data_IF_186409684074
#
_entry.id   IF_186409684074
#
_cell.length_a   1.000
_cell.length_b   1.000
_cell.length_c   1.000
_cell.angle_alpha   90.00
_cell.angle_beta   90.00
_cell.angle_gamma   90.00
#
_symmetry.space_group_name_H-M   'P 1'
#
loop_
_entity.id
_entity.type
_entity.pdbx_description
1 polymer ?
#
# COMPACT_ATOMS: atom_id res chain seq x y z
N UNK A 1 11.92 9.94 -4.38
CA UNK A 1 13.90 10.10 -4.28
C UNK A 1 13.83 8.95 -3.39
N UNK A 2 14.87 8.06 -3.88
CA UNK A 2 15.12 6.21 -2.93
C UNK A 2 15.85 6.67 -1.87
N UNK A 3 15.93 5.81 -0.96
CA UNK A 3 16.46 5.77 0.58
C UNK A 3 17.99 6.09 0.38
N UNK A 4 18.28 7.32 0.93
CA UNK A 4 20.12 7.92 0.73
C UNK A 4 20.44 7.90 2.38
N UNK A 5 21.57 8.41 2.67
CA UNK A 5 22.54 8.82 3.48
C UNK A 5 22.03 9.48 4.63
N UNK A 6 21.12 10.30 4.18
CA UNK A 6 20.61 11.38 4.95
C UNK A 6 19.56 10.24 5.49
N UNK A 7 18.62 9.88 5.03
CA UNK A 7 17.84 9.87 5.74
C UNK A 7 17.85 8.09 6.79
N UNK A 8 19.32 7.50 6.27
CA UNK A 8 19.85 6.75 7.33
C UNK A 8 20.67 7.07 8.49
N UNK A 9 20.99 8.24 8.22
CA UNK A 9 21.61 9.22 9.24
C UNK A 9 20.63 9.24 10.81
N UNK A 10 18.81 9.51 9.83
CA UNK A 10 17.79 9.92 11.17
C UNK A 10 17.33 8.77 11.81
N UNK A 11 17.44 7.59 10.64
CA UNK A 11 17.16 6.09 11.40
C UNK A 11 18.21 5.67 12.13
N UNK A 12 20.06 5.88 12.45
CA UNK A 12 20.55 5.57 13.21
C UNK A 12 20.18 6.85 14.34
N UNK A 13 19.86 8.09 14.00
CA UNK A 13 19.16 8.44 14.98
C UNK A 13 18.58 8.18 16.42
N UNK A 14 17.17 7.87 15.68
CA UNK A 14 15.92 7.30 16.17
C UNK A 14 15.63 6.47 16.47
N UNK A 15 16.33 5.39 15.63
CA UNK A 15 16.30 3.93 16.26
C UNK A 15 15.16 3.56 16.05
N UNK A 16 14.21 3.14 14.89
CA UNK A 16 12.88 3.15 15.06
C UNK A 16 13.23 1.83 15.40
N UNK A 17 11.68 0.76 15.95
CA UNK A 17 11.47 -0.57 15.81
C UNK A 17 11.65 -1.26 14.64
N UNK A 18 11.24 -0.79 13.97
CA UNK A 18 10.77 -0.99 12.41
C UNK A 18 10.58 0.32 11.41
N UNK A 19 11.76 -0.53 10.26
CA UNK A 19 11.91 0.17 8.91
C UNK A 19 11.10 -0.66 7.87
N UNK A 20 10.17 0.36 7.44
CA UNK A 20 9.64 -0.87 6.10
C UNK A 20 10.12 0.03 4.74
N UNK A 21 10.33 -0.70 3.17
CA UNK A 21 10.73 -0.32 2.19
C UNK A 21 9.58 -0.40 1.56
N UNK A 22 9.50 0.67 0.75
CA UNK A 22 8.54 0.01 -0.69
C UNK A 22 9.18 0.27 -1.61
N UNK A 23 9.32 -0.15 -3.31
CA UNK A 23 9.63 0.04 -4.32
C UNK A 23 11.18 -1.10 -4.41
N UNK A 24 11.41 -2.01 -3.56
CA UNK A 24 12.90 -2.97 -3.38
C UNK A 24 13.44 -2.36 -2.38
N UNK A 25 14.69 -2.29 -2.35
CA UNK A 25 15.59 -1.88 -1.12
C UNK A 25 17.03 -1.02 -1.57
N UNK A 26 17.53 -0.36 -0.84
CA UNK A 26 18.51 0.79 -1.40
C UNK A 26 20.01 -0.13 -1.09
N UNK A 27 21.08 0.50 -1.40
CA UNK A 27 22.51 -0.52 -1.58
C UNK A 27 22.62 -1.44 0.23
N UNK A 28 23.20 -2.44 -0.29
CA UNK A 28 23.23 -3.53 0.81
C UNK A 28 24.34 -2.58 1.99
N UNK A 29 24.84 -1.71 1.85
CA UNK A 29 25.61 -0.91 2.72
C UNK A 29 24.88 -0.02 3.59
N UNK A 30 23.81 0.47 2.74
CA UNK A 30 22.27 1.47 3.46
C UNK A 30 21.19 0.26 4.55
N UNK A 31 21.01 -1.22 3.73
CA UNK A 31 20.45 -2.13 5.17
C UNK A 31 20.99 -2.75 6.31
N UNK A 32 22.59 -3.12 6.12
CA UNK A 32 23.68 -3.23 7.20
C UNK A 32 23.08 -2.28 8.20
N UNK A 33 23.48 -1.10 7.99
CA UNK A 33 23.88 0.48 8.81
C UNK A 33 22.14 0.25 8.96
N UNK A 34 20.99 0.15 9.00
CA UNK A 34 19.88 0.12 9.02
C UNK A 34 19.48 -0.59 10.69
N UNK A 35 19.73 -2.29 9.48
CA UNK A 35 19.87 -3.94 10.61
C UNK A 35 20.37 -3.41 12.36
N UNK A 36 22.11 -2.00 11.93
CA UNK A 36 22.57 -1.95 13.33
C UNK A 36 22.51 -1.44 14.13
N UNK A 37 21.23 -0.76 13.46
CA UNK A 37 20.15 -0.05 14.57
C UNK A 37 19.10 -0.59 15.92
N UNK A 38 19.20 -1.93 15.06
CA UNK A 38 18.39 -2.76 16.15
C UNK A 38 16.68 -3.16 15.35
N UNK A 39 16.82 -1.99 14.33
CA UNK A 39 15.49 -1.82 13.70
C UNK A 39 14.91 -3.88 12.60
N UNK A 40 13.86 -3.66 12.77
CA UNK A 40 13.08 -4.97 12.11
C UNK A 40 13.05 -4.35 10.53
N UNK A 41 13.41 -5.12 9.33
CA UNK A 41 13.51 -4.08 8.43
C UNK A 41 12.30 -4.99 7.64
N UNK A 42 11.40 -4.54 6.94
CA UNK A 42 10.46 -4.86 6.00
C UNK A 42 10.05 -4.66 4.81
N UNK A 43 10.56 -5.54 3.65
CA UNK A 43 10.19 -5.34 1.94
C UNK A 43 8.93 -5.39 1.83
N UNK A 44 8.17 -4.84 0.57
CA UNK A 44 6.94 -5.03 -0.16
C UNK A 44 7.33 -5.19 -1.48
N UNK A 45 6.77 -7.13 -1.31
CA UNK A 45 6.35 -7.53 -2.27
C UNK A 45 5.56 -7.70 -3.52
N UNK A 46 5.13 -7.28 -4.52
CA UNK A 46 3.90 -7.73 -5.61
C UNK A 46 4.00 -9.02 -6.26
N UNK A 47 5.16 -10.00 -6.33
CA UNK A 47 5.35 -11.64 -7.17
C UNK A 47 6.10 -12.05 -5.78
N UNK A 48 6.22 -13.63 -6.24
CA UNK A 48 6.78 -14.63 -5.78
C UNK A 48 8.20 -13.97 -6.08
N UNK A 49 9.16 -13.74 -7.32
CA UNK A 49 9.86 -13.42 -7.08
C UNK A 49 10.73 -12.18 -6.47
N UNK A 50 10.13 -11.22 -6.48
CA UNK A 50 10.33 -10.41 -5.30
C UNK A 50 10.42 -10.77 -3.91
N UNK A 51 9.23 -11.40 -3.54
CA UNK A 51 9.45 -12.26 -2.38
C UNK A 51 10.93 -12.64 -1.93
N UNK A 52 11.39 -13.98 -2.86
CA UNK A 52 12.12 -14.47 -2.63
C UNK A 52 14.14 -13.32 -3.03
N UNK A 53 13.45 -12.56 -3.87
CA UNK A 53 14.76 -11.89 -3.92
C UNK A 53 15.03 -10.70 -2.78
N UNK A 54 13.81 -10.20 -1.63
CA UNK A 54 13.82 -9.64 -1.14
C UNK A 54 14.37 -10.47 0.78
N UNK A 55 14.44 -11.57 0.78
CA UNK A 55 14.29 -12.41 1.78
C UNK A 55 16.00 -12.68 1.53
N UNK A 56 16.48 -12.97 -0.12
CA UNK A 56 17.91 -13.25 0.22
C UNK A 56 18.97 -12.23 0.80
N UNK A 57 18.02 -11.14 0.57
CA UNK A 57 18.73 -10.16 0.88
C UNK A 57 18.48 -9.83 2.74
N UNK A 58 18.00 -10.27 3.16
CA UNK A 58 18.14 -10.35 4.80
C UNK A 58 17.01 -9.32 5.27
N UNK A 59 15.60 -9.14 4.62
CA UNK A 59 14.79 -8.60 5.14
C UNK A 59 13.98 -9.56 6.76
N UNK A 60 13.69 -9.07 7.44
CA UNK A 60 13.14 -9.62 8.28
C UNK A 60 11.67 -9.83 8.19
N UNK A 61 10.40 -9.54 7.23
CA UNK A 61 9.45 -9.97 6.91
C UNK A 61 8.98 -9.28 5.35
N UNK A 62 8.35 -9.72 5.10
CA UNK A 62 7.59 -9.36 3.71
C UNK A 62 6.22 -9.07 3.53
N UNK A 63 6.10 -7.67 3.15
CA UNK A 63 4.20 -7.63 3.11
C UNK A 63 3.93 -8.02 1.26
N UNK A 64 3.28 -8.80 1.67
CA UNK A 64 2.88 -9.13 0.08
C UNK A 64 1.54 -8.40 -0.14
N UNK A 65 1.42 -7.60 -0.90
CA UNK A 65 0.86 -6.40 -1.45
C UNK A 65 -0.19 -7.15 -3.20
N UNK A 66 -1.36 -7.73 -2.44
CA UNK A 66 -2.03 -7.97 -3.32
C UNK A 66 -2.68 -6.35 -4.76
N UNK A 67 -3.02 -6.53 -5.88
CA UNK A 67 -3.55 -6.11 -6.76
C UNK A 67 -5.01 -5.18 -6.17
N UNK A 68 -5.54 -5.37 -5.15
CA UNK A 68 -6.24 -4.61 -4.59
C UNK A 68 -6.15 -3.13 -3.65
N UNK A 69 -4.92 -3.48 -3.48
CA UNK A 69 -4.28 -2.49 -2.42
C UNK A 69 -4.00 -0.43 -3.37
N UNK A 70 -4.74 -0.12 -2.29
CA UNK A 70 -4.51 1.38 -2.88
C UNK A 70 -3.12 1.91 -2.70
N UNK A 71 -2.86 3.19 -3.31
CA UNK A 71 -1.78 3.68 -3.30
C UNK A 71 -0.80 3.00 -4.70
N UNK A 72 0.58 3.55 -4.31
CA UNK A 72 1.64 2.77 -5.19
C UNK A 72 1.44 1.74 -5.31
N UNK A 73 1.75 0.77 -6.09
CA UNK A 73 1.87 -0.95 -6.70
C UNK A 73 3.64 -0.44 -6.49
N UNK A 74 4.36 -1.14 -5.15
CA UNK A 74 5.53 -1.63 -4.85
C UNK A 74 6.42 -2.31 -5.81
N UNK A 75 5.91 -2.54 -6.86
CA UNK A 75 7.07 -3.58 -7.87
C UNK A 75 8.09 -2.70 -8.21
N UNK A 76 8.66 -3.44 -8.37
CA UNK A 76 10.62 -3.18 -8.61
C UNK A 76 11.65 -4.48 -9.68
N UNK A 77 11.32 -5.24 -10.10
CA UNK A 77 11.65 -6.00 -10.80
C UNK A 77 11.12 -5.98 -12.27
N UNK A 78 10.06 -5.34 -12.48
CA UNK A 78 9.84 -5.70 -13.61
C UNK A 78 8.38 -6.62 -14.45
N UNK A 79 7.98 -7.10 -13.37
CA UNK A 79 7.24 -8.15 -14.23
C UNK A 79 5.87 -7.12 -14.97
N UNK A 80 4.84 -8.12 -15.70
CA UNK A 80 3.95 -6.99 -16.54
C UNK A 80 3.07 -6.66 -15.71
N UNK A 81 2.54 -5.38 -15.11
CA UNK A 81 1.65 -4.75 -14.79
C UNK A 81 0.19 -6.08 -15.03
N UNK A 82 0.04 -6.37 -16.08
CA UNK A 82 -1.20 -7.40 -16.41
C UNK A 82 -1.35 -8.24 -15.80
N UNK A 83 0.28 -9.02 -15.31
CA UNK A 83 0.62 -10.17 -14.55
C UNK A 83 0.10 -10.06 -13.16
N UNK A 84 -0.46 -9.08 -12.71
CA UNK A 84 -0.42 -8.21 -11.34
C UNK A 84 -1.59 -9.79 -10.62
N UNK A 85 -1.26 -10.01 -9.58
CA UNK A 85 -1.36 -11.27 -8.99
C UNK A 85 -3.21 -10.51 -7.29
N UNK A 86 -4.14 -10.78 -7.36
CA UNK A 86 -5.25 -10.37 -5.86
C UNK A 86 -4.61 -11.07 -5.31
N UNK A 87 -4.83 -10.64 -3.97
CA UNK A 87 -3.90 -11.07 -2.63
C UNK A 87 -4.60 -11.88 -2.09
N UNK A 88 -5.73 -13.36 -2.43
CA UNK A 88 -5.89 -14.37 -2.47
C UNK A 88 -4.90 -15.33 -3.09
N UNK A 89 -4.71 -15.25 -4.32
CA UNK A 89 -3.35 -15.39 -4.87
C UNK A 89 -1.98 -15.30 -4.61
N UNK A 90 -1.98 -14.39 -4.42
CA UNK A 90 -0.30 -14.02 -4.10
C UNK A 90 0.24 -14.01 -2.93
N UNK A 91 -0.86 -14.07 -1.70
CA UNK A 91 -0.58 -14.45 -0.08
C UNK A 91 0.46 -15.98 -0.12
N UNK A 92 -0.89 -17.10 -0.39
CA UNK A 92 -0.14 -18.71 -0.27
C UNK A 92 1.32 -18.81 -1.19
N UNK A 93 0.91 -18.61 -2.43
CA UNK A 93 1.98 -18.55 -3.61
C UNK A 93 3.37 -17.55 -2.96
N UNK A 94 3.15 -16.59 -1.89
CA UNK A 94 4.41 -15.83 -1.26
C UNK A 94 5.03 -16.98 -0.12
N UNK A 95 4.04 -17.30 0.94
CA UNK A 95 4.33 -17.91 2.08
C UNK A 95 4.68 -19.21 1.57
N UNK A 96 4.45 -19.99 0.81
CA UNK A 96 5.00 -20.81 0.92
C UNK A 96 6.39 -21.20 -0.31
N UNK A 97 6.61 -19.80 -0.45
CA UNK A 97 7.69 -19.89 -1.15
C UNK A 97 9.31 -19.43 -0.64
N UNK A 98 8.95 -18.68 0.40
CA UNK A 98 9.85 -17.88 1.72
C UNK A 98 9.99 -18.49 3.27
N UNK A 99 10.47 -18.29 4.13
CA UNK A 99 10.82 -19.01 5.18
C UNK A 99 10.65 -18.07 6.58
N UNK A 100 10.43 -16.58 6.13
CA UNK A 100 10.21 -15.40 6.76
C UNK A 100 8.88 -14.82 6.90
N UNK A 101 8.14 -14.41 8.01
CA UNK A 101 7.14 -13.91 8.43
C UNK A 101 6.37 -12.72 7.03
N UNK A 102 4.90 -12.99 6.72
CA UNK A 102 4.33 -12.70 5.43
C UNK A 102 3.53 -11.64 6.19
N UNK A 103 3.22 -10.59 5.84
CA UNK A 103 2.28 -9.57 6.09
C UNK A 103 0.82 -9.43 4.63
N UNK A 104 0.04 -9.16 5.00
CA UNK A 104 -1.12 -9.73 3.86
C UNK A 104 -1.81 -7.84 3.55
N UNK A 105 -1.24 -7.35 2.69
CA UNK A 105 -1.79 -6.33 2.20
C UNK A 105 -2.45 -6.11 1.04
N UNK A 106 -3.76 -5.22 1.11
CA UNK A 106 -4.49 -5.06 -0.08
C UNK A 106 -5.92 -5.48 0.18
N UNK A 107 -6.85 -4.90 -0.27
CA UNK A 107 -8.35 -5.62 -0.27
C UNK A 107 -9.02 -5.98 1.30
N UNK A 108 -8.26 -5.65 2.31
CA UNK A 108 -8.49 -5.53 3.66
C UNK A 108 -9.20 -4.72 4.10
N UNK A 109 -10.46 -5.04 4.98
CA UNK A 109 -11.27 -3.71 5.46
C UNK A 109 -11.81 -4.16 6.96
N UNK A 110 -12.14 -5.08 7.11
CA UNK A 110 -12.65 -5.74 8.57
C UNK A 110 -12.56 -7.12 8.64
N UNK A 111 -13.13 -7.74 10.14
CA UNK A 111 -12.44 -8.83 10.44
C UNK A 111 -12.63 -10.04 9.74
N UNK A 112 -13.71 -10.26 9.20
CA UNK A 112 -13.29 -11.13 7.84
C UNK A 112 -12.26 -11.36 6.98
N UNK A 113 -11.28 -10.17 5.90
CA UNK A 113 -10.58 -9.91 5.79
C UNK A 113 -9.32 -10.11 6.45
N UNK A 114 -9.06 -10.38 7.75
CA UNK A 114 -7.75 -10.65 8.78
C UNK A 114 -8.06 -12.09 8.68
N UNK A 115 -9.30 -12.47 9.05
CA UNK A 115 -9.37 -13.87 9.61
C UNK A 115 -9.13 -15.17 7.98
N UNK A 116 -9.28 -14.48 7.00
CA UNK A 116 -9.38 -15.08 5.82
C UNK A 116 -7.59 -15.17 5.50
N UNK A 117 -6.79 -13.94 6.12
CA UNK A 117 -5.44 -13.91 5.69
C UNK A 117 -4.67 -14.15 6.35
N UNK A 118 -5.05 -14.63 7.63
CA UNK A 118 -4.42 -15.53 8.61
C UNK A 118 -4.56 -17.11 7.90
N UNK A 119 -5.87 -17.29 7.71
CA UNK A 119 -6.40 -18.91 7.03
C UNK A 119 -5.48 -18.73 5.77
N UNK A 120 -4.28 -18.18 5.00
CA UNK A 120 -4.10 -18.04 3.92
C UNK A 120 -2.49 -17.96 4.02
N UNK A 121 -1.96 -18.32 5.78
CA UNK A 121 -0.53 -18.09 5.72
C UNK A 121 -0.44 -17.06 6.42
N UNK A 122 -0.63 -16.07 6.46
CA UNK A 122 0.16 -14.70 6.85
C UNK A 122 0.28 -13.84 8.30
N UNK A 123 1.15 -13.82 8.38
CA UNK A 123 1.39 -13.59 10.11
C UNK A 123 0.98 -12.28 10.64
N UNK A 124 0.65 -11.66 9.81
CA UNK A 124 0.07 -9.99 10.41
C UNK A 124 -0.72 -9.78 9.07
N UNK A 125 -1.22 -8.56 9.07
CA UNK A 125 -2.48 -7.62 7.84
C UNK A 125 -1.66 -6.35 7.84
N UNK A 126 -1.92 -5.74 6.67
CA UNK A 126 -1.41 -4.33 6.78
C UNK A 126 -2.58 -3.72 6.22
N UNK A 127 -3.29 -2.47 6.57
CA UNK A 127 -4.62 -1.99 6.38
C UNK A 127 -4.01 -0.68 6.20
N UNK A 128 -4.59 -0.22 4.81
CA UNK A 128 -4.29 1.15 4.34
C UNK A 128 -5.83 1.83 4.59
N UNK A 129 -6.28 1.66 2.85
CA UNK A 129 -7.36 2.21 2.94
C UNK A 129 -8.57 2.40 4.28
N UNK A 130 -8.73 0.77 5.05
CA UNK A 130 -10.10 1.37 6.20
C UNK A 130 -9.37 2.44 7.37
N UNK A 131 -8.41 3.02 7.44
CA UNK A 131 -8.22 3.89 8.39
C UNK A 131 -8.07 5.50 7.66
N UNK A 132 -8.18 5.31 6.22
CA UNK A 132 -8.93 6.37 5.49
C UNK A 132 -10.22 7.14 6.03
N UNK A 133 -10.99 6.07 6.65
CA UNK A 133 -12.43 6.72 7.17
C UNK A 133 -12.23 7.35 8.75
N UNK A 134 -11.34 7.17 9.46
CA UNK A 134 -10.64 7.94 10.94
C UNK A 134 -10.62 9.14 11.16
N UNK A 135 -11.31 10.00 11.79
CA UNK A 135 -10.48 11.27 11.73
C UNK A 135 -9.46 11.69 12.23
N UNK A 136 -8.56 10.61 12.36
CA UNK A 136 -7.41 11.53 12.41
C UNK A 136 -6.56 11.00 11.22
N UNK A 137 -7.00 10.84 10.17
CA UNK A 137 -6.71 10.79 8.97
C UNK A 137 -6.73 12.07 8.53
N UNK A 138 -5.50 12.52 7.14
CA UNK A 138 -4.69 14.35 7.24
C UNK A 138 -5.87 13.97 5.59
N UNK A 139 -6.78 12.96 5.42
CA UNK A 139 -7.23 13.24 3.74
C UNK A 139 -8.55 14.48 3.82
N UNK A 140 -8.67 14.85 2.91
CA UNK A 140 -10.05 16.12 2.32
C UNK A 140 -11.37 15.30 2.41
N UNK A 141 -11.74 16.16 2.85
CA UNK A 141 -12.90 15.62 2.96
C UNK A 141 -13.77 15.82 1.84
N UNK A 142 -13.30 16.38 0.64
CA UNK A 142 -14.09 15.25 -0.98
C UNK A 142 -12.82 14.24 -0.73
N UNK A 143 -12.27 13.56 -0.48
CA UNK A 143 -10.95 12.46 -0.71
C UNK A 143 -12.45 11.55 0.34
N UNK A 144 -12.32 11.70 1.38
CA UNK A 144 -13.50 10.75 2.71
C UNK A 144 -14.59 10.18 1.78
N UNK A 145 -15.22 11.47 1.58
CA UNK A 145 -16.48 11.65 1.07
C UNK A 145 -16.58 10.53 -0.22
N UNK A 146 -16.17 10.62 -0.98
CA UNK A 146 -15.83 9.79 -1.87
C UNK A 146 -15.39 8.30 -1.81
N UNK A 147 -15.01 7.92 -0.17
CA UNK A 147 -14.53 6.41 -0.25
C UNK A 147 -15.87 5.73 -0.70
N UNK A 148 -15.89 4.93 -1.14
CA UNK A 148 -16.85 3.80 -1.29
C UNK A 148 -18.08 4.71 -2.39
N UNK A 149 -18.16 5.61 -2.83
CA UNK A 149 -18.70 5.95 -3.46
C UNK A 149 -18.37 6.05 -5.05
N UNK A 150 -17.38 5.84 -5.60
CA UNK A 150 -16.48 5.42 -6.91
C UNK A 150 -15.54 4.62 -7.01
N UNK A 151 -15.81 4.11 -8.06
CA UNK A 151 -14.80 2.52 -8.09
C UNK A 151 -13.13 3.37 -8.23
N UNK A 152 -12.50 2.02 -7.62
CA UNK A 152 -10.94 2.23 -7.48
C UNK A 152 -10.48 1.96 -8.67
N UNK A 153 -9.30 2.27 -9.41
CA UNK A 153 -8.13 1.81 -10.75
C UNK A 153 -7.00 2.08 -10.65
N UNK A 154 -5.88 1.22 -11.07
CA UNK A 154 -4.43 2.13 -11.12
C UNK A 154 -4.53 3.44 -12.40
N UNK A 155 -4.04 4.07 -12.19
CA UNK A 155 -3.49 4.92 -13.13
C UNK A 155 -2.13 5.69 -12.24
N UNK A 156 -1.03 5.88 -13.51
CA UNK A 156 -0.05 6.78 -13.81
C UNK A 156 -0.33 8.13 -14.16
N UNK A 157 -1.72 8.56 -14.15
CA UNK A 157 -1.41 10.30 -14.70
C UNK A 157 -1.02 10.97 -13.71
N UNK A 158 -1.68 10.25 -12.23
CA UNK A 158 -1.17 11.40 -11.04
C UNK A 158 0.23 11.65 -10.26
N UNK A 159 1.24 10.64 -11.19
CA UNK A 159 2.68 10.75 -10.32
C UNK A 159 3.29 10.31 -11.41
N UNK A 160 2.98 9.41 -12.42
CA UNK A 160 3.52 8.68 -13.15
C UNK A 160 4.55 7.46 -13.12
N UNK A 161 3.86 7.03 -11.45
CA UNK A 161 4.05 5.54 -11.11
C UNK A 161 2.71 5.04 -11.07
N UNK A 162 2.40 4.02 -11.48
CA UNK A 162 1.15 3.15 -11.28
C UNK A 162 0.68 3.03 -9.85
N UNK A 163 -0.12 3.86 -9.71
CA UNK A 163 -1.16 3.64 -7.93
C UNK A 163 -2.31 3.13 -8.24
N UNK A 164 -3.10 2.82 -7.36
CA UNK A 164 -4.48 2.87 -7.45
C UNK A 164 -5.93 3.63 -6.72
N UNK A 165 -6.71 4.70 -7.23
CA UNK A 165 -6.84 5.56 -6.71
C UNK A 165 -8.21 5.54 -6.87
N UNK A 166 -9.36 6.02 -6.36
CA UNK A 166 -10.61 6.43 -6.98
C UNK A 166 -10.69 7.48 -7.88
N UNK A 167 -11.61 7.03 -8.75
CA UNK A 167 -11.53 7.08 -10.63
C UNK A 167 -12.58 8.98 -10.57
N UNK A 168 -11.20 9.65 -10.59
CA UNK A 168 -11.39 10.89 -10.90
C UNK A 168 -11.91 11.23 -12.62
N UNK A 169 -12.37 12.42 -12.58
CA UNK A 169 -12.21 13.24 -14.09
C UNK A 169 -10.94 12.91 -15.24
N UNK A 170 -9.93 13.32 -14.58
CA UNK A 170 -9.29 12.68 -15.62
C UNK A 170 -8.30 11.27 -16.51
N UNK A 171 -9.18 10.68 -14.93
CA UNK A 171 -8.78 9.22 -15.31
C UNK A 171 -9.90 8.78 -16.36
N UNK A 172 -11.21 9.27 -16.76
CA UNK A 172 -12.33 9.78 -17.38
C UNK A 172 -12.16 9.74 -18.84
N UNK A 173 -11.63 10.92 -18.53
CA UNK A 173 -11.24 11.71 -20.21
C UNK A 173 -10.17 11.24 -20.93
N UNK A 174 -9.09 10.88 -20.43
CA UNK A 174 -7.52 10.42 -20.59
C UNK A 174 -7.57 9.11 -20.67
N UNK A 175 -8.18 8.11 -20.02
CA UNK A 175 -8.31 6.99 -19.52
C UNK A 175 -7.21 6.91 -18.17
N UNK A 176 -7.61 5.91 -17.73
CA UNK A 176 -6.67 5.52 -16.34
C UNK A 176 -4.91 5.09 -16.48
N UNK A 177 -4.24 4.77 -17.86
CA UNK A 177 -2.77 4.81 -17.93
C UNK A 177 -2.67 5.07 -19.27
N UNK A 178 -1.45 5.96 -19.43
CA UNK A 178 -1.10 6.49 -20.67
C UNK A 178 0.81 6.25 -20.65
N UNK A 179 0.69 6.00 -21.94
CA UNK A 179 2.42 6.24 -21.98
C UNK A 179 3.29 7.52 -22.68
N UNK A 180 2.13 8.58 -22.24
CA UNK A 180 2.70 10.01 -22.57
C UNK A 180 2.97 10.61 -21.24
N UNK A 181 2.20 9.88 -19.63
CA UNK A 181 2.13 10.98 -18.78
C UNK A 181 3.66 10.68 -18.57
N UNK A 182 3.89 11.47 -17.69
CA UNK A 182 5.60 11.87 -17.57
C UNK A 182 6.17 10.97 -16.00
N UNK A 183 7.28 10.47 -16.39
CA UNK A 183 7.89 8.97 -15.74
C UNK A 183 7.79 9.40 -14.61
N UNK A 184 8.11 8.85 -13.53
CA UNK A 184 7.70 8.51 -12.01
C UNK A 184 8.88 9.21 -11.16
N UNK A 185 8.93 10.44 -10.77
CA UNK A 185 7.57 11.01 -9.88
C UNK A 185 7.46 12.28 -10.64
N UNK A 186 7.62 12.79 -11.90
CA UNK A 186 7.49 13.87 -12.19
C UNK A 186 5.92 14.22 -12.80
N UNK A 187 5.70 13.58 -12.71
CA UNK A 187 3.39 14.03 -13.54
C UNK A 187 3.04 14.57 -12.45
N UNK A 188 3.12 14.50 -11.31
CA UNK A 188 2.49 15.18 -9.94
C UNK A 188 3.09 16.67 -10.11
N UNK A 189 4.61 17.17 -10.64
CA UNK A 189 4.81 18.56 -10.79
C UNK A 189 3.91 19.15 -11.75
N UNK A 190 3.63 18.61 -13.25
CA UNK A 190 3.28 18.84 -14.46
C UNK A 190 1.32 18.99 -13.97
N UNK A 191 1.19 17.94 -13.66
CA UNK A 191 -0.21 18.22 -13.09
C UNK A 191 -1.01 19.23 -11.82
N UNK A 192 -0.01 19.61 -10.97
CA UNK A 192 -0.36 20.71 -9.86
C UNK A 192 -1.10 22.10 -10.26
N UNK A 193 -0.57 22.62 -11.46
CA UNK A 193 -1.46 23.74 -12.01
C UNK A 193 -2.96 23.69 -11.83
N UNK A 194 -3.54 22.42 -12.69
CA UNK A 194 -4.51 22.18 -12.66
C UNK A 194 -5.61 21.24 -11.71
N UNK A 195 -4.83 21.01 -11.05
CA UNK A 195 -4.81 20.00 -9.53
C UNK A 195 -5.46 21.42 -8.54
N UNK A 196 -4.45 22.91 -8.24
CA UNK A 196 -4.85 23.65 -7.78
C UNK A 196 -6.18 24.79 -8.22
N UNK A 197 -6.18 24.63 -9.46
CA UNK A 197 -7.66 25.05 -10.30
C UNK A 197 -8.89 24.91 -9.90
N UNK A 198 -8.98 23.29 -10.26
CA UNK A 198 -9.98 22.24 -10.03
C UNK A 198 -10.64 22.31 -8.50
N UNK A 199 -9.45 22.07 -7.44
CA UNK A 199 -9.77 22.22 -6.04
C UNK A 199 -10.45 23.16 -5.47
N UNK A 200 -9.74 25.00 -6.18
CA UNK A 200 -10.45 25.95 -6.01
C UNK A 200 -11.95 26.01 -6.22
N UNK A 201 -12.87 25.49 -7.15
CA UNK A 201 -14.00 25.28 -7.33
C UNK A 201 -14.84 24.01 -7.21
N UNK A 202 -14.09 23.11 -6.48
CA UNK A 202 -14.65 22.10 -5.57
C UNK A 202 -14.69 20.76 -6.74
N UNK A 203 -13.66 20.59 -7.40
CA UNK A 203 -13.70 19.76 -8.07
C UNK A 203 -12.17 18.63 -7.97
N UNK A 204 -12.56 17.92 -7.83
CA UNK A 204 -11.49 16.69 -7.03
C UNK A 204 -10.75 15.46 -8.26
N UNK A 205 -11.81 15.80 -9.51
CA UNK A 205 -11.06 14.70 -10.28
C UNK A 205 -9.73 14.45 -10.85
N UNK A 206 -8.89 15.58 -10.45
CA UNK A 206 -7.38 15.81 -10.51
C UNK A 206 -6.19 15.23 -9.60
N UNK A 207 -7.04 14.97 -8.44
CA UNK A 207 -6.22 14.48 -7.04
C UNK A 207 -6.14 13.57 -7.11
N UNK A 208 -5.13 13.11 -6.13
CA UNK A 208 -4.77 11.93 -5.92
C UNK A 208 -5.81 11.37 -4.87
N UNK A 209 -6.59 10.48 -5.51
CA UNK A 209 -7.53 10.07 -4.43
C UNK A 209 -7.43 8.63 -4.17
N UNK A 210 -6.21 8.42 -3.42
CA UNK A 210 -5.56 6.93 -3.08
C UNK A 210 -6.55 5.91 -2.34
N UNK A 211 -7.02 4.70 -2.60
CA UNK A 211 -7.68 3.90 -2.05
C UNK A 211 -7.80 2.66 -2.79
N UNK A 212 -7.37 1.75 -1.63
CA UNK A 212 -8.06 0.35 -2.18
C UNK A 212 -9.14 -0.34 -2.86
N UNK A 213 -9.56 -1.09 -3.16
CA UNK A 213 -10.85 -1.98 -3.66
C UNK A 213 -11.60 -1.97 -2.70
N UNK A 214 -11.20 -2.17 -1.68
CA UNK A 214 -12.78 -2.62 -0.04
C UNK A 214 -12.95 -1.26 0.33
N UNK A 215 -12.67 -0.31 -0.46
CA UNK A 215 -13.47 1.05 0.15
C UNK A 215 -14.31 1.49 0.96
N UNK A 216 -15.39 0.56 0.25
CA UNK A 216 -16.83 0.98 0.85
C UNK A 216 -17.09 0.20 2.10
N UNK A 217 -16.06 -0.51 2.37
CA UNK A 217 -16.23 -1.64 3.54
C UNK A 217 -15.62 -0.80 5.33
N UNK A 218 -15.51 0.38 4.58
CA UNK A 218 -14.38 0.78 5.65
C UNK A 218 -15.63 1.72 7.03
N UNK A 219 -15.20 2.18 8.20
CA UNK A 219 -16.30 2.42 8.80
C UNK A 219 -15.89 3.72 9.55
N UNK A 220 -16.11 4.75 9.42
CA UNK A 220 -15.46 6.58 10.65
C UNK A 220 -15.87 6.16 11.31
N UNK A 221 -14.59 5.36 12.56
CA UNK A 221 -14.24 5.74 13.61
C UNK A 221 -12.83 5.79 13.95
N UNK A 222 -12.95 6.52 15.38
CA UNK A 222 -11.61 6.60 16.17
C UNK A 222 -10.81 5.92 15.31
N UNK A 223 -9.34 5.93 15.14
CA UNK A 223 -8.50 5.17 14.69
C UNK A 223 -8.26 3.54 15.50
N UNK A 224 -8.04 4.10 17.02
CA UNK A 224 -8.11 2.77 18.34
C UNK A 224 -9.36 2.09 18.39
N UNK A 225 -10.10 2.78 18.33
CA UNK A 225 -11.63 2.03 18.24
C UNK A 225 -11.73 0.98 17.16
N UNK A 226 -11.13 1.57 15.76
CA UNK A 226 -11.54 0.50 14.53
C UNK A 226 -10.21 -0.28 14.81
N UNK A 227 -8.81 -0.27 15.22
CA UNK A 227 -8.33 -1.07 15.84
C UNK A 227 -8.92 -2.07 16.20
N UNK A 228 -9.38 -2.14 17.96
CA UNK A 228 -9.69 -2.94 18.50
C UNK A 228 -10.68 -3.60 17.91
N UNK A 229 -11.83 -3.27 17.48
CA UNK A 229 -13.16 -3.74 16.28
C UNK A 229 -12.48 -4.80 15.70
N UNK A 230 -11.21 -4.36 15.00
CA UNK A 230 -11.20 -5.00 13.84
C UNK A 230 -10.33 -6.52 14.59
N UNK A 231 -9.60 -6.49 15.61
CA UNK A 231 -8.89 -7.55 16.32
C UNK A 231 -10.23 -8.91 16.62
N UNK A 232 -11.13 -7.99 17.33
CA UNK A 232 -11.62 -8.30 17.93
C UNK A 232 -13.07 -9.24 16.99
N UNK A 233 -13.20 -8.99 16.02
CA UNK A 233 -14.29 -9.44 14.69
C UNK A 233 -13.06 -10.33 13.95
N UNK A 234 -11.98 -10.58 13.95
CA UNK A 234 -10.89 -11.22 13.33
C UNK A 234 -10.27 -12.88 14.53
N UNK A 235 -10.72 -12.18 15.73
CA UNK A 235 -10.89 -13.38 16.70
C UNK A 235 -11.96 -14.28 17.25
N UNK A 236 -13.18 -13.69 16.93
CA UNK A 236 -14.34 -14.36 17.03
C UNK A 236 -14.17 -15.04 15.54
N UNK A 237 -13.84 -14.91 14.75
CA UNK A 237 -14.06 -15.90 13.15
C UNK A 237 -13.16 -16.82 13.53
N UNK A 238 -11.94 -16.67 13.94
CA UNK A 238 -10.61 -17.64 13.79
C UNK A 238 -11.22 -18.32 15.29
N UNK A 239 -11.46 -18.33 16.17
CA UNK A 239 -12.13 -18.89 17.43
C UNK A 239 -13.31 -20.25 17.37
N UNK A 240 -14.13 -19.85 15.71
CA UNK A 240 -15.11 -20.38 15.64
C UNK A 240 -14.80 -21.61 14.67
N UNK A 241 -13.70 -21.68 13.87
CA UNK A 241 -13.06 -22.31 12.65
C UNK A 241 -11.98 -23.13 13.17
N UNK A 242 -11.26 -23.35 14.77
CA UNK A 242 -10.55 -24.15 15.85
C UNK A 242 -11.53 -25.20 16.53
#
# INVERSE_FOLDING_TARGET
>A
KPFDEAMCAVVEELRPEVVSLHFGLPSDELIERVKSTGSIVIGNATTVEEARWLEQRGVDAIIAQGFEAGGHTGRFLGSDPAEALGLFALLPRIVDAISIPVIAAGGIADGRGIAAAFMLGASAVQLGTAYLHCPESLISDAHRNALGKSESQFTDLMTGGLARGLSGRLMRELGPVRSEAPPFPLASAALAPIRAAAEQQGEYGFSPLWAGQAAALGEPLPAADLTRKLAADALALLDRGA
#
